data_IF_979597899725
#
_entry.id   IF_979597899725
#
_cell.length_a   1.000
_cell.length_b   1.000
_cell.length_c   1.000
_cell.angle_alpha   90.00
_cell.angle_beta   90.00
_cell.angle_gamma   90.00
#
_symmetry.space_group_name_H-M   'P 1'
#
loop_
_entity.id
_entity.type
_entity.pdbx_description
1 polymer ?
#
# COMPACT_ATOMS: atom_id res chain seq x y z
N UNK A 1 -17.77 -32.44 -33.63
CA UNK A 1 -17.74 -30.93 -34.19
C UNK A 1 -18.28 -30.11 -33.42
N UNK A 2 -19.72 -30.13 -33.64
CA UNK A 2 -20.78 -29.09 -32.78
C UNK A 2 -20.47 -29.25 -31.37
N UNK A 3 -20.29 -30.43 -30.58
CA UNK A 3 -20.28 -30.49 -29.03
C UNK A 3 -19.05 -30.13 -28.83
N UNK A 4 -17.55 -30.29 -29.27
CA UNK A 4 -16.65 -29.57 -28.67
C UNK A 4 -16.45 -27.66 -28.92
N UNK A 5 -16.99 -27.48 -30.09
CA UNK A 5 -17.53 -25.68 -30.33
C UNK A 5 -18.26 -25.43 -29.32
N UNK A 6 -19.05 -25.98 -28.43
CA UNK A 6 -20.30 -25.66 -28.20
C UNK A 6 -19.23 -25.17 -26.61
N UNK A 7 -18.65 -26.43 -26.18
CA UNK A 7 -17.96 -26.79 -24.90
C UNK A 7 -16.92 -25.23 -24.75
N UNK A 8 -15.70 -25.53 -26.39
CA UNK A 8 -14.88 -23.98 -26.08
C UNK A 8 -15.66 -23.16 -25.49
N UNK A 9 -16.64 -22.76 -26.84
CA UNK A 9 -17.71 -21.50 -26.61
C UNK A 9 -17.59 -21.27 -24.88
N UNK A 10 -18.68 -22.07 -24.26
CA UNK A 10 -18.49 -22.32 -22.60
C UNK A 10 -17.27 -21.83 -22.17
N UNK A 11 -16.47 -22.62 -21.85
CA UNK A 11 -14.95 -22.35 -21.25
C UNK A 11 -14.52 -20.84 -21.50
N UNK A 12 -14.57 -20.12 -22.89
CA UNK A 12 -14.99 -18.99 -23.41
C UNK A 12 -15.17 -18.06 -22.21
N UNK A 13 -16.62 -18.44 -22.87
CA UNK A 13 -17.49 -17.30 -21.86
C UNK A 13 -16.94 -17.27 -20.25
N UNK A 14 -16.90 -18.37 -19.62
CA UNK A 14 -16.21 -18.37 -18.36
C UNK A 14 -15.08 -17.50 -18.19
N UNK A 15 -14.26 -17.80 -18.85
CA UNK A 15 -12.81 -16.77 -19.07
C UNK A 15 -13.26 -15.40 -19.22
N UNK A 16 -14.07 -15.24 -19.98
CA UNK A 16 -14.53 -13.84 -20.59
C UNK A 16 -14.82 -13.30 -19.30
N UNK A 17 -16.08 -13.98 -18.73
CA UNK A 17 -17.00 -13.42 -17.83
C UNK A 17 -15.86 -13.10 -16.26
N UNK A 18 -15.17 -14.14 -15.73
CA UNK A 18 -13.90 -13.98 -14.50
C UNK A 18 -13.38 -12.57 -15.12
N UNK A 19 -12.96 -12.25 -16.05
CA UNK A 19 -11.74 -11.30 -16.48
C UNK A 19 -12.72 -9.61 -16.42
N UNK A 20 -13.90 -9.92 -17.12
CA UNK A 20 -15.35 -8.76 -16.87
C UNK A 20 -15.12 -8.69 -15.21
N UNK A 21 -15.43 -9.09 -14.16
CA UNK A 21 -15.56 -9.14 -12.77
C UNK A 21 -14.23 -8.93 -12.39
N UNK A 22 -13.36 -9.57 -12.75
CA UNK A 22 -12.02 -8.96 -12.22
C UNK A 22 -11.75 -7.36 -12.54
N UNK A 23 -12.42 -7.01 -13.54
CA UNK A 23 -12.06 -5.46 -14.42
C UNK A 23 -12.91 -4.39 -13.33
N UNK A 24 -14.24 -5.20 -13.43
CA UNK A 24 -15.17 -4.45 -12.49
C UNK A 24 -15.03 -4.19 -10.85
N UNK A 25 -14.31 -5.31 -10.37
CA UNK A 25 -14.07 -4.81 -8.81
C UNK A 25 -12.81 -4.71 -8.99
N UNK A 26 -11.84 -4.41 -9.56
CA UNK A 26 -10.48 -4.53 -9.38
C UNK A 26 -9.80 -5.63 -9.06
N UNK A 27 -10.46 -6.67 -8.72
CA UNK A 27 -9.99 -7.97 -8.54
C UNK A 27 -10.01 -8.02 -7.12
N UNK A 28 -10.78 -7.38 -5.82
CA UNK A 28 -11.05 -7.21 -4.52
C UNK A 28 -12.03 -8.81 -4.63
N UNK A 29 -11.72 -9.43 -3.55
CA UNK A 29 -12.29 -10.36 -3.00
C UNK A 29 -12.14 -10.43 -1.77
N UNK A 30 -13.62 -10.35 -0.59
CA UNK A 30 -12.87 -10.59 0.71
C UNK A 30 -12.39 -11.83 1.28
N UNK A 31 -12.18 -12.86 0.54
CA UNK A 31 -11.32 -13.85 1.05
C UNK A 31 -10.31 -13.88 1.01
N UNK A 32 -9.36 -12.84 0.21
CA UNK A 32 -8.12 -12.29 0.21
C UNK A 32 -7.85 -12.01 1.00
N UNK A 33 -8.94 -10.67 2.23
CA UNK A 33 -8.52 -10.27 3.28
C UNK A 33 -7.92 -11.20 4.59
N UNK A 34 -8.48 -12.27 4.56
CA UNK A 34 -8.68 -12.86 5.81
C UNK A 34 -6.82 -13.37 5.83
N UNK A 35 -6.14 -13.24 7.23
CA UNK A 35 -4.90 -14.06 7.23
C UNK A 35 -5.01 -15.40 7.49
N UNK A 36 -4.48 -16.09 6.84
CA UNK A 36 -4.00 -17.57 6.78
C UNK A 36 -2.78 -18.22 7.83
N UNK A 37 -2.70 -17.12 8.75
CA UNK A 37 -1.13 -17.52 9.61
C UNK A 37 -1.56 -17.30 11.15
N UNK A 38 -1.15 -17.78 11.91
CA UNK A 38 -1.07 -17.66 13.38
C UNK A 38 -0.66 -16.41 13.92
N UNK A 39 -0.83 -15.91 15.15
CA UNK A 39 -0.42 -14.73 15.34
C UNK A 39 1.04 -14.92 15.62
N UNK A 40 1.87 -13.80 15.31
CA UNK A 40 3.14 -13.89 15.61
C UNK A 40 3.38 -12.33 16.35
N UNK A 41 4.17 -12.50 17.97
CA UNK A 41 5.17 -11.46 18.58
C UNK A 41 5.81 -10.56 17.77
N UNK A 42 6.37 -11.04 16.99
CA UNK A 42 7.55 -9.84 15.86
C UNK A 42 6.19 -8.88 15.36
N UNK A 43 5.12 -9.35 14.99
CA UNK A 43 4.23 -8.57 14.47
C UNK A 43 3.17 -7.47 15.62
N UNK A 44 3.49 -8.31 16.73
CA UNK A 44 2.53 -7.06 18.00
C UNK A 44 2.88 -5.78 17.52
N UNK A 45 2.15 -4.81 17.72
CA UNK A 45 1.57 -2.97 17.36
C UNK A 45 1.60 -2.29 19.00
N UNK A 46 2.19 -1.62 19.47
CA UNK A 46 1.92 -1.22 20.39
C UNK A 46 1.16 0.29 20.16
N UNK A 47 0.23 0.16 19.87
CA UNK A 47 -0.45 1.51 19.18
C UNK A 47 -1.88 1.82 19.85
N UNK A 48 -2.57 2.88 20.49
CA UNK A 48 -3.21 2.43 21.27
C UNK A 48 -4.33 2.59 20.28
N UNK A 49 -5.57 1.50 20.33
CA UNK A 49 -6.67 2.20 19.49
C UNK A 49 -7.02 3.47 18.97
N UNK A 50 -7.70 3.42 17.71
CA UNK A 50 -8.18 4.66 17.22
C UNK A 50 -9.56 4.97 17.89
N UNK A 51 -10.29 6.34 17.57
CA UNK A 51 -11.59 6.19 18.56
C UNK A 51 -12.53 5.97 17.82
N UNK A 52 -13.84 5.22 18.55
CA UNK A 52 -14.25 4.13 18.35
C UNK A 52 -15.54 4.84 16.82
N UNK A 53 -15.66 5.96 16.64
CA UNK A 53 -15.96 6.79 15.43
C UNK A 53 -15.26 5.97 13.93
N UNK A 54 -13.63 6.21 14.45
CA UNK A 54 -13.42 4.83 13.29
C UNK A 54 -13.78 3.88 12.53
N UNK A 55 -14.72 2.94 14.10
CA UNK A 55 -14.86 1.40 13.41
C UNK A 55 -16.47 1.47 13.45
N UNK A 56 -17.09 2.50 13.73
CA UNK A 56 -18.59 2.68 13.69
C UNK A 56 -19.24 3.01 12.20
N UNK A 57 -18.64 3.85 11.45
CA UNK A 57 -18.37 4.35 9.56
C UNK A 57 -18.23 3.14 8.91
N UNK A 58 -18.63 3.16 7.54
CA UNK A 58 -18.63 2.74 6.80
C UNK A 58 -17.54 3.25 5.72
N UNK A 59 -17.08 1.94 4.99
CA UNK A 59 -15.72 2.06 4.55
C UNK A 59 -16.37 1.86 2.47
N UNK A 60 -15.89 2.49 1.86
CA UNK A 60 -16.10 2.79 0.11
C UNK A 60 -15.05 2.18 -0.33
N UNK A 61 -15.18 1.83 -1.51
CA UNK A 61 -13.42 1.01 -2.31
C UNK A 61 -12.83 2.42 -3.01
N UNK A 62 -11.61 2.43 -2.29
CA UNK A 62 -11.49 3.67 -2.82
C UNK A 62 -10.06 3.04 -4.39
N UNK A 63 -9.31 2.00 -3.51
CA UNK A 63 -8.28 1.56 -4.83
C UNK A 63 -8.02 0.10 -4.54
N UNK A 64 -7.19 -0.61 -5.19
CA UNK A 64 -6.21 -1.49 -5.08
C UNK A 64 -4.66 -1.65 -5.89
N UNK A 65 -3.42 -1.73 -4.29
CA UNK A 65 -2.82 -1.65 -4.92
C UNK A 65 -1.92 -3.21 -4.75
N UNK A 66 -0.74 -3.19 -4.89
CA UNK A 66 0.05 -4.57 -5.15
C UNK A 66 -0.08 -5.37 -3.42
N UNK A 67 -0.36 -4.68 -2.58
CA UNK A 67 -0.22 -5.26 -1.56
C UNK A 67 -1.44 -4.98 -0.46
N UNK A 68 -2.39 -4.25 -0.89
CA UNK A 68 -3.45 -3.76 -0.04
C UNK A 68 -4.02 -3.41 -1.02
N UNK A 69 -5.67 -3.32 -0.05
CA UNK A 69 -7.01 -3.05 -0.90
C UNK A 69 -7.40 -1.47 0.05
N UNK A 70 -7.52 -0.25 -0.55
CA UNK A 70 -7.92 0.88 0.15
C UNK A 70 -9.36 1.24 -0.23
N UNK A 71 -9.94 1.68 1.07
CA UNK A 71 -11.34 1.56 1.22
C UNK A 71 -11.23 3.27 1.92
N UNK A 72 -12.13 4.34 1.25
CA UNK A 72 -12.32 5.49 2.05
C UNK A 72 -13.37 5.14 3.11
N UNK A 73 -13.39 6.03 4.36
CA UNK A 73 -14.29 5.95 5.49
C UNK A 73 -15.52 7.24 4.75
N UNK A 74 -16.31 6.89 5.60
CA UNK A 74 -18.15 7.86 5.35
C UNK A 74 -17.34 9.44 6.19
N UNK A 75 -16.53 9.27 6.85
CA UNK A 75 -15.58 10.75 7.74
C UNK A 75 -14.92 11.34 5.87
N UNK A 76 -14.94 11.07 5.01
CA UNK A 76 -13.51 11.45 4.17
C UNK A 76 -12.34 11.85 4.20
N UNK A 77 -11.98 11.16 5.24
CA UNK A 77 -11.20 11.70 5.56
C UNK A 77 -9.66 10.37 6.18
N UNK A 78 -10.59 9.46 6.48
CA UNK A 78 -9.90 8.08 6.77
C UNK A 78 -9.81 6.96 5.93
N UNK A 79 -8.60 6.44 5.64
CA UNK A 79 -8.47 5.60 4.39
C UNK A 79 -7.95 4.22 5.46
N UNK A 80 -8.90 2.99 5.47
CA UNK A 80 -8.50 1.73 5.82
C UNK A 80 -7.94 0.91 4.67
N UNK A 81 -6.58 0.73 4.72
CA UNK A 81 -5.83 -0.56 4.09
C UNK A 81 -6.09 -1.63 4.83
N UNK A 82 -6.87 -2.77 4.37
CA UNK A 82 -6.69 -3.93 4.07
C UNK A 82 -5.21 -4.81 3.16
N UNK A 83 -4.77 -5.63 3.97
CA UNK A 83 -3.97 -6.30 3.35
C UNK A 83 -3.87 -7.43 2.60
N UNK A 84 -3.25 -7.65 1.40
CA UNK A 84 -3.90 -8.81 0.69
C UNK A 84 -3.07 -9.88 0.72
N UNK A 85 -3.91 -10.97 1.60
CA UNK A 85 -3.33 -12.55 1.50
C UNK A 85 -3.80 -13.04 0.18
N UNK A 86 -2.62 -12.87 -1.35
CA UNK A 86 -2.30 -13.57 -2.02
C UNK A 86 -1.97 -14.95 -2.10
N UNK A 87 -1.92 -15.45 -3.25
CA UNK A 87 -1.05 -16.68 -3.84
C UNK A 87 -0.79 -18.07 -2.71
N UNK A 88 -1.90 -18.79 -2.29
CA UNK A 88 -2.28 -19.72 -3.70
C UNK A 88 -3.65 -19.76 -4.04
N UNK A 89 -4.28 -20.19 -5.04
CA UNK A 89 -5.32 -20.54 -5.17
C UNK A 89 -5.38 -22.22 -6.00
N UNK A 90 -6.06 -22.53 -4.54
CA UNK A 90 -6.59 -23.05 -3.79
C UNK A 90 -6.47 -22.53 -2.80
N UNK A 91 -6.46 -21.10 -1.40
CA UNK A 91 -6.48 -21.39 -0.48
C UNK A 91 -6.73 -22.11 0.49
N UNK A 92 -5.88 -23.48 0.70
CA UNK A 92 -6.05 -24.19 0.62
C UNK A 92 -4.99 -24.98 1.86
N UNK A 93 -5.43 -24.97 3.42
CA UNK A 93 -5.41 -26.25 4.24
C UNK A 93 -5.78 -27.83 3.47
N UNK A 94 -5.95 -27.52 2.75
CA UNK A 94 -6.57 -28.97 1.54
C UNK A 94 -5.08 -28.80 1.04
N UNK A 95 -4.28 -28.41 -0.34
CA UNK A 95 -3.21 -28.68 -0.74
C UNK A 95 -1.82 -28.97 0.54
N UNK A 96 -2.61 -28.23 1.75
CA UNK A 96 -1.01 -28.17 2.72
C UNK A 96 -1.40 -29.48 2.87
N UNK A 97 -2.09 -29.93 3.20
CA UNK A 97 -2.58 -31.56 3.88
C UNK A 97 -2.46 -33.00 2.47
N UNK A 98 -2.73 -32.48 1.59
CA UNK A 98 -2.46 -33.21 -0.04
C UNK A 98 -1.32 -34.47 0.33
N UNK A 99 -1.34 -35.23 -0.08
CA UNK A 99 0.40 -36.37 -0.12
C UNK A 99 0.24 -36.38 -1.61
N UNK A 100 1.30 -34.99 -1.76
CA UNK A 100 2.39 -34.67 -3.11
C UNK A 100 3.24 -35.52 -3.10
N UNK A 101 3.80 -35.83 -4.21
CA UNK A 101 5.27 -36.51 -4.61
C UNK A 101 6.36 -35.68 -3.98
N UNK A 102 7.00 -35.72 -3.66
CA UNK A 102 8.30 -34.72 -3.05
C UNK A 102 8.79 -34.37 -3.93
N UNK A 103 8.78 -34.39 -5.49
CA UNK A 103 8.87 -32.80 -6.20
C UNK A 103 8.25 -31.61 -6.11
N UNK A 104 6.78 -32.05 -6.24
CA UNK A 104 5.72 -30.92 -5.92
C UNK A 104 5.70 -30.40 -4.50
N UNK A 105 5.89 -31.31 -3.32
CA UNK A 105 6.50 -30.62 -2.05
C UNK A 105 7.42 -30.16 -2.07
N UNK A 106 8.53 -30.17 -2.24
CA UNK A 106 9.47 -29.01 -2.91
C UNK A 106 9.04 -27.33 -3.54
N UNK A 107 8.17 -27.92 -4.49
CA UNK A 107 7.93 -26.68 -4.76
C UNK A 107 6.84 -25.82 -4.49
N UNK A 108 5.56 -26.54 -3.93
CA UNK A 108 5.28 -25.43 -2.91
C UNK A 108 5.63 -24.89 -1.71
N UNK A 109 6.63 -25.79 -0.94
CA UNK A 109 7.40 -25.06 0.03
C UNK A 109 8.50 -23.53 0.03
N UNK A 110 9.07 -23.86 -1.73
CA UNK A 110 9.50 -22.77 -2.19
C UNK A 110 8.40 -21.63 -2.22
N UNK A 111 7.44 -22.10 -2.72
CA UNK A 111 6.24 -20.73 -2.65
C UNK A 111 6.10 -20.06 -1.57
N UNK A 112 5.86 -21.35 -0.64
CA UNK A 112 5.44 -20.73 0.76
C UNK A 112 6.26 -20.06 1.65
N UNK A 113 7.44 -20.40 1.74
CA UNK A 113 8.91 -19.53 1.93
C UNK A 113 9.07 -17.86 1.72
N UNK A 114 8.40 -18.24 -0.16
CA UNK A 114 8.64 -16.97 -0.48
C UNK A 114 7.54 -15.79 0.06
N UNK A 115 6.51 -17.02 -0.09
CA UNK A 115 4.86 -15.70 0.35
C UNK A 115 5.42 -15.54 1.73
N UNK A 116 5.87 -15.89 2.77
CA UNK A 116 6.05 -15.75 4.22
C UNK A 116 7.13 -14.66 4.32
N UNK A 117 8.43 -14.47 3.13
CA UNK A 117 9.37 -13.50 3.23
C UNK A 117 8.69 -12.17 2.91
N UNK A 118 7.64 -12.40 1.72
CA UNK A 118 6.91 -10.88 1.46
C UNK A 118 5.61 -10.59 2.42
N UNK A 119 5.43 -11.50 2.79
CA UNK A 119 4.52 -11.29 3.68
C UNK A 119 5.36 -10.39 5.04
N UNK A 120 6.51 -10.61 5.59
CA UNK A 120 7.31 -10.47 6.74
C UNK A 120 8.43 -9.02 5.86
N UNK A 121 8.44 -8.76 4.97
CA UNK A 121 8.76 -7.33 4.14
C UNK A 121 7.71 -6.61 4.54
N UNK A 122 6.57 -6.63 3.97
CA UNK A 122 5.35 -5.74 3.45
C UNK A 122 5.42 -5.32 5.52
N UNK A 123 4.89 -6.38 6.45
CA UNK A 123 4.72 -5.65 8.05
C UNK A 123 5.62 -5.12 8.28
N UNK A 124 7.15 -5.63 8.21
CA UNK A 124 8.17 -4.79 8.92
C UNK A 124 8.01 -3.27 8.12
N UNK A 125 7.76 -3.04 7.00
CA UNK A 125 7.62 -1.71 6.73
C UNK A 125 6.36 -1.09 6.98
N UNK A 126 5.06 -1.66 7.21
CA UNK A 126 4.42 -1.13 8.00
C UNK A 126 4.34 -1.15 9.15
N UNK A 127 5.36 -1.38 10.22
CA UNK A 127 5.99 -1.40 11.25
C UNK A 127 6.71 0.05 11.42
N UNK A 128 7.47 0.07 10.31
CA UNK A 128 8.13 1.36 10.12
C UNK A 128 7.66 2.54 9.75
N UNK A 129 6.57 2.26 9.02
CA UNK A 129 5.59 3.56 8.62
C UNK A 129 4.86 4.16 10.06
N UNK A 130 4.27 3.46 10.90
CA UNK A 130 3.64 3.48 12.00
C UNK A 130 4.86 3.79 13.06
N UNK A 131 5.69 3.27 13.56
CA UNK A 131 6.60 3.56 14.59
C UNK A 131 7.71 4.59 14.47
N UNK A 132 7.68 4.89 13.13
CA UNK A 132 8.90 5.82 13.18
C UNK A 132 8.51 7.07 11.92
N UNK A 133 7.56 7.08 11.14
CA UNK A 133 6.88 7.85 10.27
C UNK A 133 5.49 8.03 10.35
N UNK A 134 5.10 8.15 11.42
CA UNK A 134 4.03 8.52 11.73
C UNK A 134 3.13 9.29 10.97
N UNK A 135 3.86 10.86 10.97
CA UNK A 135 3.51 12.18 10.25
C UNK A 135 3.79 11.92 9.42
N UNK A 136 4.71 11.64 8.83
CA UNK A 136 5.15 11.63 7.35
C UNK A 136 4.29 10.57 6.20
N UNK A 137 3.48 9.43 6.76
CA UNK A 137 2.69 8.51 5.92
C UNK A 137 1.35 8.66 6.60
N UNK A 138 0.88 9.73 7.98
CA UNK A 138 -0.50 9.76 7.92
C UNK A 138 -0.79 8.26 8.83
N UNK A 139 -0.13 7.44 9.48
CA UNK A 139 -0.91 6.19 9.98
C UNK A 139 -1.17 6.53 10.96
N UNK A 140 -2.40 6.27 11.15
CA UNK A 140 -3.31 6.11 12.67
C UNK A 140 -3.18 5.36 13.65
N UNK A 141 -3.44 3.79 12.82
CA UNK A 141 -3.53 2.67 13.51
C UNK A 141 -3.14 1.36 12.68
N UNK A 142 -2.40 0.27 13.34
CA UNK A 142 -1.68 -0.79 12.38
C UNK A 142 -2.03 -2.02 13.16
N UNK A 143 -2.83 -3.21 12.59
CA UNK A 143 -3.16 -4.63 13.27
C UNK A 143 -2.24 -5.36 12.37
N UNK A 144 -1.79 -6.21 11.95
CA UNK A 144 -0.76 -7.10 11.44
C UNK A 144 -1.33 -8.59 12.07
N UNK A 145 -1.79 -9.07 13.25
CA UNK A 145 -2.01 -10.13 13.84
C UNK A 145 -3.86 -9.89 13.72
N UNK A 146 -3.76 -11.55 13.44
CA UNK A 146 -5.44 -12.16 13.77
C UNK A 146 -5.42 -11.71 15.59
N UNK A 147 -6.55 -11.58 15.83
CA UNK A 147 -6.75 -11.38 17.41
C UNK A 147 -8.82 -12.41 17.69
N UNK A 148 -9.17 -12.38 19.16
CA UNK A 148 -10.36 -12.93 18.69
C UNK A 148 -11.10 -11.66 19.81
N UNK A 149 -11.77 -11.11 19.42
CA UNK A 149 -12.52 -9.73 20.29
C UNK A 149 -11.89 -8.61 20.22
N UNK A 150 -11.49 -8.56 19.64
CA UNK A 150 -10.29 -7.02 19.89
C UNK A 150 -10.62 -6.18 18.86
N UNK A 151 -11.91 -6.29 18.06
CA UNK A 151 -12.13 -4.97 16.70
C UNK A 151 -13.46 -5.94 16.32
N UNK A 152 -13.88 -4.95 16.02
CA UNK A 152 -15.26 -5.16 15.81
C UNK A 152 -15.70 -5.68 13.84
N UNK A 153 -16.39 -6.21 13.39
CA UNK A 153 -16.81 -6.55 12.16
C UNK A 153 -17.25 -5.01 11.37
N UNK A 154 -16.76 -4.32 10.27
CA UNK A 154 -17.13 -3.02 10.07
C UNK A 154 -17.72 -3.56 8.65
N UNK A 155 -18.61 -2.51 7.83
CA UNK A 155 -18.91 -2.32 7.04
C UNK A 155 -18.28 -2.10 5.72
N UNK A 156 -18.24 -2.56 4.71
CA UNK A 156 -17.64 -1.92 3.57
C UNK A 156 -18.08 -2.02 2.50
N UNK A 157 -17.82 -1.68 0.88
CA UNK A 157 -18.81 -1.87 -0.14
C UNK A 157 -17.00 -1.83 -0.99
N UNK A 158 -17.38 -2.58 -1.86
CA UNK A 158 -16.33 -2.66 -2.98
C UNK A 158 -17.04 -1.81 -4.26
N UNK A 159 -15.76 -1.79 -5.30
CA UNK A 159 -16.16 -0.85 -6.22
C UNK A 159 -17.10 -0.36 -6.87
N UNK A 160 -18.38 -1.92 -7.35
CA UNK A 160 -19.60 -2.05 -7.41
C UNK A 160 -20.54 -1.48 -6.84
N UNK A 161 -20.19 -1.29 -5.26
CA UNK A 161 -21.29 -1.20 -4.48
C UNK A 161 -22.08 -2.26 -3.26
N UNK A 162 -21.71 -3.50 -3.85
CA UNK A 162 -21.66 -4.44 -2.62
C UNK A 162 -21.02 -4.36 -1.68
N UNK A 163 -22.02 -4.49 -1.07
CA UNK A 163 -21.96 -4.66 0.66
C UNK A 163 -21.15 -5.71 0.84
N UNK A 164 -20.11 -6.03 1.93
CA UNK A 164 -20.00 -6.24 2.73
C UNK A 164 -19.61 -6.46 4.14
N UNK A 165 -19.36 -7.18 5.17
CA UNK A 165 -19.00 -7.26 6.36
C UNK A 165 -17.58 -7.60 6.57
N UNK A 166 -16.40 -6.75 6.66
CA UNK A 166 -15.10 -7.22 7.04
C UNK A 166 -14.78 -7.27 8.90
N UNK A 167 -14.67 -8.86 9.09
CA UNK A 167 -14.18 -8.74 10.56
C UNK A 167 -12.52 -8.47 10.00
N UNK A 168 -12.24 -7.41 11.59
CA UNK A 168 -11.24 -6.86 11.46
C UNK A 168 -9.95 -7.74 12.44
N UNK A 169 -10.79 -8.57 13.38
CA UNK A 169 -9.90 -9.59 14.03
C UNK A 169 -9.32 -10.80 13.04
N UNK A 170 -9.92 -10.98 11.74
CA UNK A 170 -9.19 -11.88 11.28
C UNK A 170 -8.57 -11.33 10.10
N UNK A 171 -8.49 -10.30 9.93
CA UNK A 171 -7.67 -9.06 8.69
C UNK A 171 -6.51 -8.63 9.15
N UNK A 172 -5.63 -8.53 8.81
CA UNK A 172 -4.63 -7.50 8.90
C UNK A 172 -5.02 -6.53 8.58
N UNK A 173 -4.83 -4.90 8.77
CA UNK A 173 -5.30 -4.16 8.43
C UNK A 173 -4.31 -2.48 9.08
N UNK A 174 -5.16 -1.56 8.63
CA UNK A 174 -4.08 -0.01 8.61
C UNK A 174 -5.69 0.91 8.68
N UNK A 175 -5.35 1.74 9.43
CA UNK A 175 -5.61 2.82 9.36
C UNK A 175 -5.00 4.46 8.68
N UNK A 176 -5.31 5.06 8.09
CA UNK A 176 -4.19 6.14 7.86
C UNK A 176 -5.26 7.31 7.29
N UNK A 177 -4.87 8.32 7.63
CA UNK A 177 -5.27 9.54 7.05
C UNK A 177 -5.28 9.61 5.31
N UNK A 178 -6.16 10.03 4.83
CA UNK A 178 -6.34 10.21 3.35
C UNK A 178 -5.56 11.81 3.19
N UNK A 179 -4.88 11.22 1.87
CA UNK A 179 -4.18 12.05 1.09
C UNK A 179 -4.89 12.72 -0.16
N UNK A 180 -4.58 13.73 -0.64
CA UNK A 180 -5.02 13.67 -2.65
C UNK A 180 -3.75 13.58 -2.73
N UNK A 181 -3.31 12.87 -4.73
CA UNK A 181 -2.07 12.40 -4.83
C UNK A 181 -1.39 13.59 -5.54
N UNK A 182 -0.20 13.66 -5.66
CA UNK A 182 0.75 14.73 -5.57
C UNK A 182 0.64 15.67 -6.75
N UNK A 183 0.58 14.82 -7.92
CA UNK A 183 0.59 15.60 -9.05
C UNK A 183 -1.24 15.99 -9.39
N UNK A 184 -2.07 15.27 -8.80
CA UNK A 184 -3.68 15.35 -8.93
C UNK A 184 -3.78 17.08 -8.37
N UNK A 185 -3.07 16.94 -7.42
CA UNK A 185 -2.89 17.95 -6.29
C UNK A 185 -2.28 19.43 -7.08
N UNK A 186 -0.98 19.16 -7.45
CA UNK A 186 -0.67 20.20 -8.13
C UNK A 186 -0.83 20.82 -9.55
N UNK A 187 -1.95 19.99 -9.89
CA UNK A 187 -2.91 20.46 -11.76
C UNK A 187 -3.24 21.30 -11.07
N UNK A 188 -4.22 21.26 -10.23
CA UNK A 188 -5.03 22.28 -9.44
C UNK A 188 -4.94 23.58 -8.73
N UNK A 189 -3.41 23.72 -8.46
CA UNK A 189 -2.43 24.39 -6.87
C UNK A 189 -1.65 24.64 -7.67
N UNK A 190 -1.06 25.30 -9.17
CA UNK A 190 -0.30 25.63 -9.14
C UNK A 190 0.59 26.41 -8.70
N UNK A 191 -0.03 27.50 -8.12
CA UNK A 191 0.89 28.55 -7.43
C UNK A 191 1.27 27.84 -5.73
N UNK A 192 0.87 26.83 -5.39
CA UNK A 192 1.58 26.30 -4.42
C UNK A 192 2.83 25.53 -4.44
N UNK A 193 3.45 24.78 -5.91
CA UNK A 193 4.27 23.77 -6.45
C UNK A 193 5.65 24.49 -5.62
N UNK A 194 5.86 26.03 -5.67
CA UNK A 194 6.87 25.99 -4.54
C UNK A 194 7.19 25.90 -3.26
N UNK A 195 6.18 25.75 -2.76
CA UNK A 195 6.27 25.49 -1.16
C UNK A 195 5.65 23.30 -1.35
N UNK A 196 5.45 22.78 -2.18
CA UNK A 196 5.10 21.27 -2.46
C UNK A 196 6.99 21.14 -3.06
N UNK A 197 7.41 21.44 -3.30
CA UNK A 197 9.03 21.09 -3.60
C UNK A 197 9.76 21.35 -2.31
N UNK A 198 9.56 22.17 -1.65
CA UNK A 198 10.34 22.34 -0.25
C UNK A 198 9.30 21.27 0.85
N UNK A 199 8.13 20.98 0.96
CA UNK A 199 7.83 19.58 1.60
C UNK A 199 8.27 18.24 0.95
N UNK A 200 8.18 18.21 0.00
CA UNK A 200 8.85 17.16 -0.64
C UNK A 200 10.17 16.97 -0.09
N UNK A 201 11.08 17.60 -0.45
CA UNK A 201 12.62 17.38 -0.13
C UNK A 201 12.89 17.08 1.35
N UNK A 202 11.68 17.94 2.29
CA UNK A 202 12.10 17.65 3.63
C UNK A 202 11.29 16.55 4.15
N UNK A 203 10.59 15.90 3.24
CA UNK A 203 9.73 14.70 3.60
C UNK A 203 10.54 13.48 3.37
N UNK A 204 11.75 13.64 2.06
CA UNK A 204 12.44 12.41 1.88
C UNK A 204 13.58 12.71 3.13
N UNK A 205 14.35 14.06 3.09
CA UNK A 205 15.08 14.12 4.06
C UNK A 205 15.23 13.84 5.50
N UNK A 206 14.11 13.59 6.26
CA UNK A 206 13.66 13.21 7.28
C UNK A 206 13.57 12.16 6.80
N UNK A 207 13.20 11.26 6.28
CA UNK A 207 13.56 9.70 6.24
C UNK A 207 14.41 9.68 5.99
N UNK A 208 15.11 10.16 5.54
CA UNK A 208 17.15 8.89 5.07
C UNK A 208 17.47 9.35 6.42
N UNK A 209 16.90 10.82 6.85
CA UNK A 209 18.02 10.76 8.40
C UNK A 209 17.98 9.86 8.92
N UNK A 210 16.35 9.09 9.63
CA UNK A 210 16.23 8.18 10.29
C UNK A 210 16.99 6.60 9.88
N UNK A 211 17.62 6.81 8.93
CA UNK A 211 18.17 5.65 8.57
C UNK A 211 17.02 4.31 7.34
N UNK A 212 16.50 5.23 7.10
CA UNK A 212 15.67 4.51 6.63
C UNK A 212 14.98 5.11 5.10
N UNK A 213 15.06 3.89 3.85
CA UNK A 213 15.18 3.86 2.31
C UNK A 213 14.04 3.31 1.84
N UNK A 214 12.95 3.95 0.72
CA UNK A 214 12.18 3.60 -0.22
C UNK A 214 12.02 2.60 -0.96
N UNK A 215 12.51 1.68 -1.56
CA UNK A 215 12.51 0.54 -2.33
C UNK A 215 11.79 0.39 -3.36
N UNK A 216 10.79 1.54 -3.49
CA UNK A 216 9.74 1.77 -4.57
C UNK A 216 9.65 3.47 -4.88
N UNK A 217 10.68 3.92 -5.23
CA UNK A 217 10.28 5.61 -5.29
C UNK A 217 9.44 6.65 -6.50
N UNK A 218 8.73 5.99 -6.26
CA UNK A 218 7.16 6.17 -7.68
C UNK A 218 6.60 7.52 -7.09
N UNK A 219 7.00 8.78 -7.53
CA UNK A 219 6.35 9.58 -6.57
C UNK A 219 4.73 9.71 -7.24
N UNK A 220 4.53 9.48 -8.26
CA UNK A 220 3.30 9.96 -8.86
C UNK A 220 1.78 9.18 -8.22
N UNK A 221 1.95 8.07 -7.67
CA UNK A 221 1.39 7.14 -6.79
C UNK A 221 1.52 7.19 -5.32
N UNK A 222 3.24 7.07 -4.91
CA UNK A 222 3.58 7.02 -3.14
C UNK A 222 3.52 8.10 -2.53
N UNK A 223 3.27 9.31 -3.13
CA UNK A 223 3.10 10.22 -2.22
C UNK A 223 2.16 11.24 -2.43
N UNK A 224 1.07 11.80 -1.48
CA UNK A 224 -0.20 12.59 -1.37
C UNK A 224 0.19 13.68 -0.40
N UNK A 225 -0.97 14.96 -0.28
CA UNK A 225 -0.49 16.22 0.16
C UNK A 225 -2.30 15.93 1.10
N UNK A 226 -1.43 16.36 2.31
CA UNK A 226 -2.33 16.31 3.73
C UNK A 226 -2.04 17.50 4.17
N UNK A 227 -2.87 18.54 4.19
CA UNK A 227 -3.01 19.42 5.03
C UNK A 227 -1.76 20.55 4.64
N UNK A 228 -1.55 20.58 3.41
CA UNK A 228 -0.58 21.38 2.60
C UNK A 228 0.54 20.76 2.62
N UNK A 229 1.21 19.43 3.22
CA UNK A 229 2.11 19.23 3.48
C UNK A 229 2.55 17.67 2.70
N UNK A 230 3.23 17.28 1.63
CA UNK A 230 3.75 15.75 1.28
C UNK A 230 3.82 15.16 2.45
N UNK A 231 3.20 14.04 1.97
CA UNK A 231 3.45 12.91 2.74
C UNK A 231 3.48 11.69 2.24
N UNK A 232 3.82 10.43 2.48
CA UNK A 232 4.36 8.81 1.45
C UNK A 232 2.68 8.28 1.75
N UNK A 233 2.20 8.18 1.02
CA UNK A 233 1.20 7.14 1.04
C UNK A 233 1.56 5.93 1.08
N UNK A 234 2.14 5.76 0.59
CA UNK A 234 2.00 4.10 -0.02
C UNK A 234 3.57 3.24 0.75
N UNK A 235 3.19 2.40 2.29
CA UNK A 235 3.73 2.10 3.18
C UNK A 235 4.49 0.49 2.88
N UNK A 236 4.60 0.12 1.52
CA UNK A 236 4.76 -1.44 1.46
C UNK A 236 6.03 -0.99 1.04
N UNK A 237 7.79 -0.31 1.37
CA UNK A 237 8.65 -0.22 0.51
C UNK A 237 9.82 -0.05 1.26
N UNK A 238 9.15 0.14 2.84
CA UNK A 238 10.64 0.71 3.65
C UNK A 238 11.40 -0.17 4.31
N UNK A 239 12.20 0.43 4.08
CA UNK A 239 13.71 -0.99 4.89
C UNK A 239 14.84 -0.09 5.37
N UNK A 240 14.95 -0.24 6.65
CA UNK A 240 15.75 0.18 7.69
C UNK A 240 17.38 -0.10 6.70
N UNK A 241 18.10 1.02 6.26
CA UNK A 241 18.89 0.77 5.39
C UNK A 241 20.27 1.72 6.12
N UNK A 242 21.07 1.60 7.05
CA UNK A 242 22.01 2.16 7.36
C UNK A 242 23.03 2.76 6.40
N UNK A 243 23.09 2.38 5.28
CA UNK A 243 24.20 3.27 4.30
C UNK A 243 23.09 4.74 3.52
N UNK A 244 22.10 4.60 3.88
CA UNK A 244 21.37 6.09 3.56
C UNK A 244 22.10 6.76 4.14
N UNK A 245 22.64 7.21 5.16
CA UNK A 245 23.07 8.24 5.35
C UNK A 245 24.95 8.71 5.14
N UNK A 246 25.50 7.82 4.29
CA UNK A 246 26.60 7.81 3.32
C UNK A 246 25.78 9.02 2.36
N UNK A 247 26.94 9.90 1.68
CA UNK A 247 26.22 11.03 1.12
C UNK A 247 25.99 10.33 -0.47
N UNK A 248 26.48 9.11 -0.92
CA UNK A 248 26.68 8.34 -1.99
C UNK A 248 24.79 8.19 -1.85
N UNK A 249 24.39 7.52 -1.33
CA UNK A 249 23.33 6.42 -1.36
C UNK A 249 21.81 8.11 -0.78
N UNK A 250 22.27 8.82 0.01
CA UNK A 250 21.59 10.21 0.19
C UNK A 250 20.84 10.53 -1.17
N UNK A 251 22.09 10.88 -1.93
CA UNK A 251 21.46 11.94 -3.00
C UNK A 251 21.00 10.96 -4.20
N UNK A 252 21.46 9.52 -4.17
CA UNK A 252 20.77 8.57 -4.88
C UNK A 252 19.06 8.56 -5.03
N UNK A 253 19.12 8.36 -3.60
CA UNK A 253 17.44 8.38 -2.71
C UNK A 253 16.98 10.11 -3.32
N UNK A 254 17.54 10.77 -3.33
CA UNK A 254 16.96 12.26 -3.22
C UNK A 254 16.61 12.41 -4.92
N UNK A 255 17.47 11.97 -5.77
CA UNK A 255 17.76 12.01 -7.12
C UNK A 255 16.56 11.37 -8.14
N UNK A 256 16.33 9.67 -7.69
CA UNK A 256 14.84 9.07 -8.07
C UNK A 256 13.71 9.55 -7.17
N UNK A 257 13.79 10.07 -6.10
CA UNK A 257 12.24 10.13 -5.40
C UNK A 257 11.77 11.78 -6.16
N UNK A 258 12.45 12.58 -7.05
CA UNK A 258 12.53 13.83 -7.31
C UNK A 258 12.44 13.60 -9.05
N UNK A 259 12.52 12.75 -9.62
CA UNK A 259 12.86 12.72 -11.33
C UNK A 259 11.68 13.06 -11.56
N UNK A 260 10.44 12.50 -11.41
CA UNK A 260 8.54 12.39 -11.86
C UNK A 260 8.09 14.21 -11.25
N UNK A 261 8.93 14.44 -10.11
CA UNK A 261 8.69 15.91 -10.09
C UNK A 261 8.97 17.26 -10.99
N UNK A 262 10.68 16.55 -10.93
CA UNK A 262 11.30 17.54 -12.00
C UNK A 262 10.65 17.23 -13.51
N UNK A 263 10.34 16.43 -14.07
CA UNK A 263 9.68 16.24 -15.37
C UNK A 263 8.58 17.34 -15.10
N UNK A 264 7.94 17.07 -14.18
CA UNK A 264 6.19 17.43 -14.38
C UNK A 264 6.33 19.22 -14.13
N UNK A 265 7.31 19.58 -13.54
CA UNK A 265 7.85 21.02 -13.39
C UNK A 265 8.19 21.76 -14.48
N UNK A 266 9.08 20.54 -15.15
CA UNK A 266 9.39 21.57 -16.80
C UNK A 266 8.49 21.70 -17.71
N UNK A 267 7.25 20.72 -17.65
CA UNK A 267 6.21 20.73 -18.49
C UNK A 267 5.69 21.37 -18.24
N UNK A 268 4.68 22.03 -17.04
CA UNK A 268 4.34 22.50 -16.09
C UNK A 268 3.86 24.04 -15.06
N UNK A 269 5.53 24.39 -15.24
CA UNK A 269 5.62 25.23 -14.33
C UNK A 269 7.07 25.86 -14.60
N UNK A 270 7.67 25.76 -15.85
CA UNK A 270 8.86 25.87 -16.33
C UNK A 270 9.79 26.68 -15.29
N UNK A 271 9.33 27.94 -15.47
CA UNK A 271 10.15 29.35 -14.05
C UNK A 271 10.07 28.52 -12.36
N UNK A 272 9.45 27.40 -12.73
CA UNK A 272 10.17 26.77 -10.66
C UNK A 272 10.91 26.12 -11.05
N UNK A 273 11.97 25.87 -12.37
CA UNK A 273 12.60 24.50 -12.35
C UNK A 273 14.04 25.01 -11.87
N UNK A 274 14.48 26.06 -12.25
CA UNK A 274 16.05 27.05 -11.26
C UNK A 274 16.14 26.82 -9.73
N UNK A 275 14.61 27.06 -9.32
CA UNK A 275 14.32 26.83 -7.89
C UNK A 275 14.45 25.51 -7.43
N UNK A 276 13.85 24.36 -8.18
CA UNK A 276 13.75 23.14 -7.80
C UNK A 276 15.26 22.33 -8.16
N UNK A 277 16.09 22.29 -8.77
CA UNK A 277 17.58 22.38 -9.04
C UNK A 277 18.36 22.94 -7.74
N UNK A 278 18.31 24.29 -7.40
CA UNK A 278 18.77 24.52 -6.36
C UNK A 278 18.66 24.02 -5.29
N UNK A 279 17.38 23.50 -4.89
CA UNK A 279 17.22 22.86 -3.66
C UNK A 279 17.37 21.09 -3.56
N UNK A 280 17.40 20.89 -5.15
CA UNK A 280 18.11 19.23 -5.30
C UNK A 280 19.66 19.51 -4.74
N UNK A 281 20.32 20.61 -5.29
CA UNK A 281 22.17 20.68 -4.98
C UNK A 281 21.76 21.19 -3.46
N UNK A 282 21.14 21.92 -2.61
CA UNK A 282 21.09 21.67 -1.25
C UNK A 282 20.87 20.76 -0.58
N UNK A 283 20.02 19.67 -1.13
CA UNK A 283 20.07 18.63 -0.15
C UNK A 283 21.04 17.73 -0.90
N UNK A 284 22.00 17.66 -1.53
CA UNK A 284 23.08 16.88 -2.15
C UNK A 284 23.89 17.66 -1.39
N UNK A 285 24.32 18.16 -0.30
CA UNK A 285 25.96 18.84 0.00
C UNK A 285 25.57 18.49 1.43
N UNK A 286 24.19 18.15 1.55
CA UNK A 286 23.93 17.67 3.13
C UNK A 286 24.62 16.28 3.09
#
# INVERSE_FOLDING_TARGET
>A
MKRFCKFLLIVLLFIGMDKVIRTQTNGFRIEKTEADYAPKIQWETSSSLPPQEIFDQSYTFLGSGVQCYAFLGADGETVLKVFKHYHLWPSSKILRNLPLPKFLKNWQNTILEKREKRINSIFKSAQIAQNELPEQTGVLHLNLNPYKERYPVITIYDKIGIRYQLDLDKTPFLFQKKADLLFSYLELHKEETKNIIDSLFTCIHNRTKLGISNSDPIVNRNFGIMDGKVIEIDIGSFVSNPQINTPLFSKRELFYETLELKEWIKKHTPELLDYFEQKLQQAIRL
#
